data_IF_859178139459
#
_entry.id   IF_859178139459
#
_cell.length_a   1.000
_cell.length_b   1.000
_cell.length_c   1.000
_cell.angle_alpha   90.00
_cell.angle_beta   90.00
_cell.angle_gamma   90.00
#
_symmetry.space_group_name_H-M   'P 1'
#
loop_
_entity.id
_entity.type
_entity.pdbx_description
1 polymer ?
#
# COMPACT_ATOMS: atom_id res chain seq x y z
N UNK A 1 48.87 15.75 -45.52
CA UNK A 1 48.12 14.23 -45.67
C UNK A 1 49.20 13.25 -45.38
N UNK A 2 50.70 12.82 -46.29
CA UNK A 2 51.01 11.79 -45.97
C UNK A 2 51.52 11.81 -44.42
N UNK A 3 52.24 12.90 -44.02
CA UNK A 3 52.89 12.35 -42.72
C UNK A 3 51.68 11.56 -41.88
N UNK A 4 50.26 12.32 -42.00
CA UNK A 4 48.99 11.56 -40.97
C UNK A 4 48.68 10.53 -41.22
N UNK A 5 48.85 9.86 -42.59
CA UNK A 5 48.82 8.63 -42.86
C UNK A 5 50.03 7.81 -42.45
N UNK A 6 51.00 8.11 -42.39
CA UNK A 6 52.33 7.37 -41.73
C UNK A 6 52.75 7.39 -40.42
N UNK A 7 52.05 8.14 -39.64
CA UNK A 7 51.98 8.80 -38.14
C UNK A 7 51.10 8.26 -37.19
N UNK A 8 49.67 8.56 -37.34
CA UNK A 8 48.63 8.45 -36.50
C UNK A 8 47.61 7.57 -37.13
N UNK A 9 47.64 6.99 -38.59
CA UNK A 9 46.64 5.74 -39.35
C UNK A 9 47.48 4.58 -38.87
N UNK A 10 47.51 3.88 -38.12
CA UNK A 10 47.79 2.52 -37.50
C UNK A 10 46.70 1.62 -37.66
N UNK A 11 47.32 0.59 -38.69
CA UNK A 11 46.43 -0.60 -38.61
C UNK A 11 46.22 -1.07 -37.00
N UNK A 12 44.89 -1.46 -36.83
CA UNK A 12 44.18 -2.18 -36.03
C UNK A 12 44.29 -3.63 -36.06
N UNK A 13 45.88 -4.42 -36.06
CA UNK A 13 45.89 -5.93 -36.22
C UNK A 13 45.21 -6.77 -34.68
N UNK A 14 45.27 -6.26 -33.92
CA UNK A 14 45.36 -7.28 -32.60
C UNK A 14 44.24 -6.67 -31.74
N UNK A 15 43.94 -7.00 -31.33
CA UNK A 15 42.30 -7.36 -29.90
C UNK A 15 43.36 -6.60 -28.89
N UNK A 16 42.71 -5.36 -28.37
CA UNK A 16 42.89 -4.65 -26.66
C UNK A 16 42.85 -5.30 -25.69
N UNK A 17 41.94 -5.98 -26.08
CA UNK A 17 41.54 -7.22 -24.76
C UNK A 17 42.20 -8.29 -24.31
N UNK A 18 42.37 -9.11 -25.68
CA UNK A 18 43.07 -9.95 -25.01
C UNK A 18 44.65 -10.10 -25.68
N UNK A 19 45.19 -9.54 -26.33
CA UNK A 19 46.63 -8.94 -27.27
C UNK A 19 46.48 -9.66 -28.26
N UNK A 20 45.53 -10.52 -28.76
CA UNK A 20 46.13 -11.65 -29.93
C UNK A 20 45.74 -10.75 -31.35
N UNK A 21 45.92 -10.63 -32.34
CA UNK A 21 46.05 -10.91 -33.89
C UNK A 21 44.61 -10.96 -34.28
N UNK A 22 43.64 -10.41 -35.29
CA UNK A 22 42.83 -10.60 -35.78
C UNK A 22 43.12 -11.68 -36.53
N UNK A 23 41.87 -12.42 -36.61
CA UNK A 23 42.02 -13.87 -37.53
C UNK A 23 40.72 -14.14 -37.79
N UNK A 24 40.29 -15.28 -38.95
CA UNK A 24 39.25 -15.66 -39.04
C UNK A 24 37.88 -16.43 -37.65
N UNK A 25 38.90 -16.64 -36.67
CA UNK A 25 38.38 -16.98 -35.59
C UNK A 25 38.08 -16.20 -34.29
N UNK A 26 39.05 -14.77 -34.87
CA UNK A 26 38.71 -13.93 -33.93
C UNK A 26 38.75 -12.30 -34.50
N UNK A 27 37.54 -12.30 -34.94
CA UNK A 27 37.27 -11.41 -36.30
C UNK A 27 36.89 -10.34 -35.08
N UNK A 28 37.43 -8.87 -35.85
CA UNK A 28 37.61 -7.42 -35.51
C UNK A 28 36.01 -7.08 -35.70
N UNK A 29 35.50 -6.08 -34.65
CA UNK A 29 34.06 -5.51 -34.51
C UNK A 29 34.43 -4.75 -33.82
N UNK A 30 33.29 -3.29 -34.97
CA UNK A 30 33.15 -2.09 -34.13
C UNK A 30 32.48 -1.49 -33.52
N UNK A 31 32.43 -0.88 -32.09
CA UNK A 31 31.47 -0.40 -31.04
C UNK A 31 30.92 0.56 -31.73
N UNK A 32 29.85 1.06 -31.22
CA UNK A 32 29.73 2.65 -31.97
C UNK A 32 30.47 3.54 -31.08
N UNK A 33 30.83 3.52 -30.25
CA UNK A 33 31.98 4.44 -30.06
C UNK A 33 33.83 4.30 -30.89
N UNK A 34 33.58 3.63 -31.74
CA UNK A 34 34.50 3.41 -32.71
C UNK A 34 35.87 2.82 -31.87
N UNK A 35 35.62 2.36 -31.24
CA UNK A 35 36.60 0.91 -30.55
C UNK A 35 36.43 -0.08 -31.13
N UNK A 36 37.64 -0.89 -31.30
CA UNK A 36 37.75 -2.52 -32.37
C UNK A 36 37.77 -3.19 -31.32
N UNK A 37 37.38 -4.14 -31.50
CA UNK A 37 37.79 -5.91 -30.51
C UNK A 37 38.07 -6.89 -31.15
N UNK A 38 37.64 -8.03 -30.61
CA UNK A 38 37.17 -9.39 -31.14
C UNK A 38 36.48 -9.76 -30.48
N UNK A 39 35.66 -9.87 -31.79
CA UNK A 39 33.92 -10.62 -31.39
C UNK A 39 34.13 -11.17 -29.95
N UNK A 40 34.83 -12.39 -30.19
CA UNK A 40 34.75 -13.31 -28.76
C UNK A 40 35.30 -12.37 -27.80
N UNK A 41 36.35 -11.89 -27.44
CA UNK A 41 36.26 -11.14 -26.50
C UNK A 41 35.35 -10.04 -25.71
N UNK A 42 34.53 -9.19 -26.83
CA UNK A 42 33.81 -8.36 -26.48
C UNK A 42 32.18 -9.13 -25.93
N UNK A 43 32.00 -10.10 -26.53
CA UNK A 43 31.12 -11.24 -26.22
C UNK A 43 31.32 -11.57 -25.23
N UNK A 44 32.17 -12.30 -24.78
CA UNK A 44 32.67 -12.46 -23.46
C UNK A 44 32.38 -11.46 -22.08
N UNK A 45 33.01 -10.24 -22.45
CA UNK A 45 32.87 -9.23 -22.08
C UNK A 45 31.79 -8.83 -21.26
N UNK A 46 30.78 -8.97 -22.50
CA UNK A 46 29.21 -7.97 -22.54
C UNK A 46 28.93 -9.51 -21.12
N UNK A 47 28.97 -10.62 -21.94
CA UNK A 47 27.76 -11.71 -20.84
C UNK A 47 28.19 -12.26 -19.31
N UNK A 48 29.74 -12.01 -19.52
CA UNK A 48 30.81 -13.04 -18.41
C UNK A 48 31.14 -11.95 -17.53
N UNK A 49 31.61 -10.44 -17.42
CA UNK A 49 32.33 -9.79 -16.77
C UNK A 49 31.62 -10.11 -15.53
N UNK A 50 32.56 -9.77 -14.36
CA UNK A 50 32.24 -9.05 -12.90
C UNK A 50 31.75 -7.73 -12.87
N UNK A 51 31.06 -7.28 -13.03
CA UNK A 51 30.76 -5.57 -12.65
C UNK A 51 29.95 -4.78 -13.50
N UNK A 52 30.61 -3.60 -13.70
CA UNK A 52 30.35 -2.85 -15.39
C UNK A 52 30.49 -2.96 -16.47
N UNK A 53 29.73 -4.21 -17.24
CA UNK A 53 30.35 -4.58 -18.33
C UNK A 53 29.40 -4.58 -18.96
N UNK A 54 28.50 -3.46 -19.10
CA UNK A 54 27.42 -3.44 -20.10
C UNK A 54 28.06 -1.65 -20.87
N UNK A 55 29.58 -1.49 -20.70
CA UNK A 55 30.25 -0.59 -21.38
C UNK A 55 31.92 -1.13 -22.38
N UNK A 56 31.96 0.10 -23.01
CA UNK A 56 32.79 -0.38 -23.68
C UNK A 56 33.83 -0.25 -22.97
N UNK A 57 35.57 -1.28 -23.16
CA UNK A 57 36.48 -1.68 -22.49
C UNK A 57 37.26 -0.32 -22.48
N UNK A 58 37.51 0.42 -23.28
CA UNK A 58 38.20 1.71 -23.54
C UNK A 58 38.11 2.68 -23.03
N UNK A 59 36.41 3.23 -23.18
CA UNK A 59 35.87 4.54 -23.17
C UNK A 59 34.84 4.93 -22.69
N UNK A 60 34.53 3.49 -21.98
CA UNK A 60 33.00 3.41 -20.65
C UNK A 60 31.63 3.77 -21.75
N UNK A 61 31.51 3.84 -22.75
CA UNK A 61 30.57 3.65 -23.41
C UNK A 61 29.34 2.92 -23.85
N UNK A 62 28.18 3.33 -23.25
CA UNK A 62 27.71 2.40 -22.71
C UNK A 62 26.87 1.32 -24.07
N UNK A 63 26.91 0.24 -23.87
CA UNK A 63 26.90 -0.64 -25.14
C UNK A 63 25.65 -1.21 -25.00
N UNK A 64 25.09 -1.53 -23.86
CA UNK A 64 23.68 -2.22 -23.83
C UNK A 64 23.15 -1.07 -22.35
N UNK A 65 21.85 -0.72 -22.83
CA UNK A 65 21.69 0.14 -22.01
C UNK A 65 20.73 -0.50 -21.11
N UNK A 66 20.85 -0.91 -19.70
CA UNK A 66 20.00 -1.94 -18.74
C UNK A 66 18.65 -1.84 -19.21
N UNK A 67 17.85 -3.05 -19.32
CA UNK A 67 16.87 -2.74 -19.08
C UNK A 67 16.11 -2.83 -17.56
N UNK A 68 15.93 -1.64 -17.22
CA UNK A 68 15.50 -1.20 -15.61
C UNK A 68 16.45 -1.65 -15.02
N UNK A 69 17.07 -0.71 -14.18
CA UNK A 69 17.73 -1.30 -12.66
C UNK A 69 16.58 -1.98 -12.08
N UNK A 70 17.32 -2.72 -11.90
CA UNK A 70 16.10 -3.21 -10.54
C UNK A 70 15.46 -2.51 -9.21
N UNK A 71 13.96 -2.34 -9.18
CA UNK A 71 13.69 -1.79 -7.92
C UNK A 71 14.75 -1.93 -7.32
N UNK A 72 14.76 -0.30 -6.63
CA UNK A 72 16.33 -0.67 -4.94
C UNK A 72 15.13 -1.36 -4.44
N UNK A 73 16.19 -2.21 -3.61
CA UNK A 73 15.93 -3.21 -1.99
C UNK A 73 15.84 -2.07 -0.76
N UNK A 74 14.50 -0.89 -1.16
CA UNK A 74 14.52 -0.60 0.01
C UNK A 74 12.59 0.22 0.45
N UNK A 75 12.46 0.75 1.14
CA UNK A 75 10.91 0.83 1.73
C UNK A 75 9.63 1.53 0.42
N UNK A 76 10.78 2.85 0.15
CA UNK A 76 9.58 3.29 -1.02
C UNK A 76 9.41 2.42 -2.49
N UNK A 77 10.20 1.64 -2.86
CA UNK A 77 10.75 0.73 -4.00
C UNK A 77 9.57 -0.50 -3.58
N UNK A 78 10.18 -1.14 -2.54
CA UNK A 78 9.04 -2.03 -1.83
C UNK A 78 7.49 -1.90 -1.65
N UNK A 79 7.26 -0.80 -1.21
CA UNK A 79 6.13 -0.37 -0.94
C UNK A 79 5.02 -0.66 -2.35
N UNK A 80 6.11 0.32 -3.15
CA UNK A 80 5.23 0.26 -4.29
C UNK A 80 5.38 -0.68 -4.83
N UNK A 81 5.83 -1.51 -5.41
CA UNK A 81 5.44 -3.17 -5.67
C UNK A 81 4.17 -3.58 -4.81
N UNK A 82 4.38 -3.49 -3.23
CA UNK A 82 3.12 -4.21 -2.83
C UNK A 82 1.69 -3.47 -3.47
N UNK A 83 1.58 -1.59 -3.20
CA UNK A 83 0.71 -1.62 -3.70
C UNK A 83 0.59 -1.92 -5.41
N UNK A 84 0.79 -2.39 -6.21
CA UNK A 84 0.40 -2.66 -7.28
C UNK A 84 0.35 -4.26 -7.93
N UNK A 85 0.17 -5.12 -6.75
CA UNK A 85 0.47 -6.66 -6.15
C UNK A 85 -1.37 -6.55 -6.99
N UNK A 86 -1.23 -7.89 -7.92
CA UNK A 86 -2.73 -8.43 -8.24
C UNK A 86 -3.92 -8.81 -6.89
N UNK A 87 -5.20 -8.14 -7.01
CA UNK A 87 -6.05 -8.51 -6.20
C UNK A 87 -6.09 -9.99 -5.18
N UNK A 88 -5.90 -10.63 -6.00
CA UNK A 88 -5.64 -12.32 -5.37
C UNK A 88 -4.81 -12.27 -4.64
N UNK A 89 -3.55 -11.99 -4.59
CA UNK A 89 -2.07 -11.56 -3.74
C UNK A 89 -2.47 -10.77 -2.70
N UNK A 90 -2.79 -9.64 -2.64
CA UNK A 90 -3.38 -8.49 -1.66
C UNK A 90 -4.74 -9.48 -1.05
N UNK A 91 -5.28 -9.80 -1.37
CA UNK A 91 -6.36 -11.39 -0.78
C UNK A 91 -6.42 -11.73 0.12
N UNK A 92 -4.77 -13.28 -0.34
CA UNK A 92 -4.30 -13.78 0.03
C UNK A 92 -3.57 -13.40 1.09
N UNK A 93 -2.80 -12.42 1.24
CA UNK A 93 -2.15 -11.47 2.35
C UNK A 93 -2.67 -11.31 3.54
N UNK A 94 -4.07 -10.35 3.16
CA UNK A 94 -5.02 -9.75 4.12
C UNK A 94 -5.91 -10.98 5.14
N UNK A 95 -5.94 -11.61 3.89
CA UNK A 95 -6.87 -13.52 4.77
C UNK A 95 -5.55 -13.96 5.63
N UNK A 96 -4.52 -13.99 5.31
CA UNK A 96 -3.21 -14.31 6.57
C UNK A 96 -2.83 -13.63 7.64
N UNK A 97 -3.42 -12.64 7.13
CA UNK A 97 -2.93 -11.23 8.14
C UNK A 97 -4.01 -11.46 9.48
N UNK A 98 -5.49 -11.88 9.30
CA UNK A 98 -6.30 -12.03 9.63
C UNK A 98 -6.57 -12.86 10.63
N UNK A 99 -6.21 -14.30 10.11
CA UNK A 99 -5.52 -15.47 10.89
C UNK A 99 -4.41 -14.80 12.52
N UNK A 100 -3.65 -13.67 12.10
CA UNK A 100 -3.00 -13.55 13.13
C UNK A 100 -3.28 -12.85 14.23
N UNK A 101 -4.65 -11.65 13.52
CA UNK A 101 -4.93 -11.02 14.48
C UNK A 101 -6.32 -11.61 14.96
N UNK A 102 -7.06 -12.44 14.98
CA UNK A 102 -8.23 -13.16 15.42
C UNK A 102 -7.83 -14.36 16.71
N UNK A 103 -6.23 -14.49 16.47
CA UNK A 103 -5.35 -15.47 17.47
C UNK A 103 -4.78 -14.09 18.65
N UNK A 104 -4.56 -13.15 18.35
CA UNK A 104 -4.28 -12.20 19.37
C UNK A 104 -5.76 -11.80 19.89
N UNK A 105 -7.23 -11.26 19.43
CA UNK A 105 -8.00 -11.25 20.13
C UNK A 105 -8.49 -12.06 21.14
N UNK A 106 -8.33 -13.65 20.71
CA UNK A 106 -8.59 -14.58 21.39
C UNK A 106 -7.19 -14.68 23.12
N UNK A 107 -6.23 -13.93 22.95
CA UNK A 107 -5.13 -13.81 24.13
C UNK A 107 -5.69 -12.44 24.40
N UNK A 108 -5.83 -11.51 24.10
CA UNK A 108 -5.88 -10.43 24.33
C UNK A 108 -7.47 -9.52 23.96
N UNK A 109 -8.67 -9.91 24.55
CA UNK A 109 -9.66 -8.96 23.98
C UNK A 109 -9.48 -7.63 24.30
N UNK A 110 -8.84 -7.24 24.63
CA UNK A 110 -9.07 -5.82 24.60
C UNK A 110 -8.61 -4.81 23.63
N UNK A 111 -8.15 -5.70 22.39
CA UNK A 111 -7.58 -4.83 21.05
C UNK A 111 -6.32 -4.78 21.24
N UNK A 112 -5.68 -3.78 22.69
CA UNK A 112 -4.48 -3.33 22.44
C UNK A 112 -3.38 -4.19 22.50
N UNK A 113 -2.75 -4.01 21.04
CA UNK A 113 -1.83 -5.19 20.59
C UNK A 113 -0.24 -3.93 20.57
N UNK A 114 0.62 -4.79 21.25
CA UNK A 114 1.77 -4.14 21.17
C UNK A 114 1.83 -4.24 19.14
N UNK A 115 3.30 -3.38 19.04
CA UNK A 115 3.86 -3.64 17.43
C UNK A 115 4.62 -4.78 17.28
N UNK A 116 5.28 -5.30 18.52
CA UNK A 116 6.08 -6.96 18.31
C UNK A 116 5.32 -7.72 18.12
N UNK A 117 3.67 -7.16 18.84
CA UNK A 117 2.95 -8.89 18.94
C UNK A 117 2.02 -9.00 17.39
N UNK A 118 2.02 -7.34 16.89
CA UNK A 118 1.05 -7.55 15.23
C UNK A 118 2.43 -7.95 14.70
N UNK A 119 3.86 -7.36 14.41
CA UNK A 119 4.54 -8.09 13.45
C UNK A 119 4.91 -9.52 13.71
N UNK A 120 5.13 -10.43 15.20
CA UNK A 120 5.92 -11.76 15.09
C UNK A 120 4.30 -12.78 14.90
N UNK A 121 3.24 -11.90 14.99
CA UNK A 121 1.71 -12.72 15.29
C UNK A 121 1.34 -12.83 14.03
N UNK A 122 0.92 -11.71 13.82
CA UNK A 122 0.00 -11.82 12.70
C UNK A 122 1.04 -10.91 10.99
N UNK A 123 1.51 -10.31 11.15
CA UNK A 123 1.85 -9.57 9.89
C UNK A 123 3.49 -10.27 9.36
N UNK A 124 4.43 -10.79 9.76
CA UNK A 124 5.62 -11.73 9.41
C UNK A 124 5.05 -13.00 9.22
N UNK A 125 3.91 -13.59 9.47
CA UNK A 125 3.44 -14.91 9.11
C UNK A 125 2.43 -14.55 7.89
N UNK A 126 2.11 -13.76 7.57
CA UNK A 126 1.18 -13.27 6.41
C UNK A 126 1.81 -12.95 5.44
N UNK A 127 2.74 -12.09 5.73
CA UNK A 127 4.48 -11.97 4.69
C UNK A 127 5.06 -13.00 3.88
N UNK A 128 5.44 -14.25 5.00
CA UNK A 128 6.39 -15.47 4.81
C UNK A 128 5.09 -16.39 3.86
N UNK A 129 4.00 -16.59 4.66
CA UNK A 129 2.84 -17.60 3.76
C UNK A 129 2.49 -17.24 2.41
N UNK A 130 2.06 -15.92 2.32
CA UNK A 130 2.27 -15.44 1.22
C UNK A 130 3.21 -14.96 -0.09
N UNK A 131 4.26 -15.08 0.30
CA UNK A 131 5.34 -14.64 -0.27
C UNK A 131 6.23 -16.34 -0.63
N UNK A 132 5.48 -17.31 -0.05
CA UNK A 132 6.18 -18.32 -0.39
C UNK A 132 5.30 -19.47 -1.82
N UNK A 133 4.06 -19.03 -1.80
CA UNK A 133 3.06 -18.91 -2.97
C UNK A 133 3.87 -18.68 -4.08
N UNK A 134 5.16 -17.88 -4.42
CA UNK A 134 5.62 -17.36 -5.63
C UNK A 134 6.05 -18.53 -6.02
N UNK A 135 6.37 -18.49 -7.78
CA UNK A 135 7.20 -19.47 -8.17
C UNK A 135 8.52 -19.25 -8.32
N UNK A 136 9.27 -20.56 -8.00
CA UNK A 136 10.66 -20.16 -7.91
C UNK A 136 11.50 -19.17 -8.79
N UNK A 137 12.39 -18.05 -8.54
CA UNK A 137 13.17 -17.44 -9.86
C UNK A 137 12.71 -15.89 -9.62
N UNK A 138 12.14 -15.38 -9.28
CA UNK A 138 11.26 -14.08 -9.34
C UNK A 138 10.99 -13.11 -8.12
N UNK A 139 11.94 -11.85 -7.77
CA UNK A 139 11.79 -11.43 -6.22
C UNK A 139 10.12 -11.41 -6.59
N UNK A 140 9.76 -11.49 -4.83
CA UNK A 140 7.97 -11.40 -4.73
C UNK A 140 8.35 -10.29 -3.75
N UNK A 141 7.99 -9.45 -3.86
CA UNK A 141 7.47 -7.77 -2.93
C UNK A 141 7.01 -8.40 -1.82
N UNK A 142 6.06 -9.28 -0.97
CA UNK A 142 5.85 -9.78 0.06
C UNK A 142 7.38 -10.35 1.02
N UNK A 143 8.12 -11.34 -0.04
CA UNK A 143 9.68 -11.43 0.74
C UNK A 143 10.02 -10.65 1.04
N UNK A 144 10.21 -9.93 -0.25
CA UNK A 144 10.66 -8.43 0.01
C UNK A 144 10.61 -7.82 1.14
N UNK A 145 9.36 -7.41 1.36
CA UNK A 145 9.00 -6.45 2.40
C UNK A 145 8.74 -7.45 3.62
N UNK A 146 8.69 -8.61 4.10
CA UNK A 146 9.42 -8.99 5.16
C UNK A 146 10.79 -8.96 5.64
N UNK A 147 12.08 -9.33 4.54
CA UNK A 147 13.23 -9.30 4.96
C UNK A 147 13.88 -7.72 5.19
N UNK A 148 12.70 -6.97 4.23
CA UNK A 148 13.29 -5.48 5.16
C UNK A 148 12.82 -5.05 6.05
N UNK A 149 11.75 -5.69 6.91
CA UNK A 149 11.22 -5.22 8.06
C UNK A 149 11.75 -5.81 9.04
N UNK A 150 12.19 -7.02 8.59
CA UNK A 150 12.80 -7.76 9.95
C UNK A 150 14.22 -7.70 10.10
N UNK A 151 15.02 -7.44 9.27
CA UNK A 151 16.48 -7.18 9.57
C UNK A 151 16.49 -5.97 10.16
N UNK A 152 15.48 -4.68 9.89
CA UNK A 152 15.34 -3.61 10.01
C UNK A 152 15.37 -3.55 11.76
N UNK A 153 13.83 -4.49 11.96
CA UNK A 153 13.83 -4.51 13.57
C UNK A 153 14.39 -5.52 14.58
N UNK A 154 14.90 -6.23 13.71
CA UNK A 154 16.26 -7.32 14.90
C UNK A 154 16.96 -6.21 15.15
N UNK A 155 17.92 -5.57 13.65
CA UNK A 155 18.55 -4.53 14.26
C UNK A 155 19.15 -3.61 14.91
N UNK A 156 17.94 -3.27 15.38
CA UNK A 156 17.29 -2.28 16.35
C UNK A 156 16.95 -2.31 17.45
N UNK A 157 16.98 -3.75 18.12
CA UNK A 157 16.84 -4.71 19.13
C UNK A 157 15.36 -4.96 19.39
N UNK A 158 14.14 -4.79 18.14
CA UNK A 158 13.12 -5.47 18.23
C UNK A 158 11.74 -4.01 18.87
N UNK A 159 12.26 -2.67 18.86
CA UNK A 159 11.53 -2.13 19.54
C UNK A 159 10.08 -2.00 19.32
N UNK A 160 9.37 -1.51 20.16
CA UNK A 160 8.08 -1.40 19.94
C UNK A 160 7.49 -0.31 19.33
N UNK A 161 8.00 0.25 17.96
CA UNK A 161 7.98 1.29 17.40
C UNK A 161 8.00 0.79 15.98
N UNK A 162 7.32 1.67 15.25
CA UNK A 162 6.93 1.46 13.69
C UNK A 162 7.69 2.00 13.02
N UNK A 163 8.93 1.43 12.32
CA UNK A 163 9.85 2.29 11.29
C UNK A 163 10.12 2.04 9.49
N UNK A 164 10.26 2.84 8.81
CA UNK A 164 10.32 2.40 7.52
C UNK A 164 9.02 1.86 6.87
N UNK A 165 9.08 0.90 6.29
CA UNK A 165 8.05 -0.16 5.77
C UNK A 165 7.47 -0.94 6.47
N UNK A 166 7.54 -0.77 8.32
CA UNK A 166 7.08 -1.82 9.07
C UNK A 166 5.34 -0.67 9.71
N UNK A 167 5.92 0.94 9.06
CA UNK A 167 4.54 1.79 9.31
C UNK A 167 3.28 1.43 8.41
N UNK A 168 3.05 1.17 7.46
CA UNK A 168 1.97 0.95 6.57
C UNK A 168 1.51 -0.48 6.90
N UNK A 169 2.02 -1.37 7.21
CA UNK A 169 1.85 -2.72 7.65
C UNK A 169 1.03 -2.52 8.77
N UNK A 170 1.71 -2.10 10.17
CA UNK A 170 1.57 -1.70 11.43
C UNK A 170 0.12 -1.17 10.96
N UNK A 171 -0.10 -0.39 10.77
CA UNK A 171 -1.34 0.25 10.14
C UNK A 171 -2.13 -0.22 9.64
N UNK A 172 -1.96 -0.78 8.68
CA UNK A 172 -2.92 -1.93 7.89
C UNK A 172 -2.97 -2.71 9.12
N UNK A 173 -2.78 -3.48 9.73
CA UNK A 173 -2.94 -4.48 10.98
C UNK A 173 -4.14 -3.84 12.12
N UNK A 174 -3.67 -2.92 12.22
CA UNK A 174 -4.73 -1.99 13.14
C UNK A 174 -5.80 -1.37 12.60
N UNK A 175 -5.83 -1.05 11.26
CA UNK A 175 -7.17 -1.14 10.71
C UNK A 175 -7.91 -2.31 10.28
N UNK A 176 -7.68 -3.23 9.86
CA UNK A 176 -8.24 -4.65 9.76
C UNK A 176 -8.75 -5.03 11.45
N UNK A 177 -7.79 -5.10 12.20
CA UNK A 177 -8.46 -4.97 13.42
C UNK A 177 -9.49 -4.33 14.48
N UNK A 178 -9.57 -2.63 13.65
CA UNK A 178 -10.50 -2.21 14.32
C UNK A 178 -11.88 -2.30 13.24
N UNK A 179 -11.77 -2.81 11.97
CA UNK A 179 -12.59 -3.25 10.93
C UNK A 179 -13.43 -4.44 11.70
N UNK A 180 -12.89 -5.45 12.02
CA UNK A 180 -13.53 -6.09 13.11
C UNK A 180 -14.54 -6.58 13.86
N UNK A 181 -14.27 -5.12 14.57
CA UNK A 181 -14.92 -5.14 15.69
C UNK A 181 -16.72 -4.17 15.26
N UNK A 182 -16.44 -3.55 13.70
CA UNK A 182 -17.96 -3.53 13.34
C UNK A 182 -18.41 -4.39 12.07
N UNK A 183 -17.26 -4.72 11.01
CA UNK A 183 -17.55 -5.63 10.06
C UNK A 183 -18.08 -6.78 10.57
N UNK A 184 -19.07 -7.28 9.88
CA UNK A 184 -19.57 -9.08 10.41
C UNK A 184 -18.98 -9.96 9.83
N UNK A 185 -18.34 -10.67 10.41
CA UNK A 185 -17.14 -11.78 9.71
C UNK A 185 -17.31 -12.21 8.37
N UNK A 186 -18.85 -12.48 7.61
CA UNK A 186 -19.01 -13.40 6.52
C UNK A 186 -18.20 -11.37 5.16
N UNK A 187 -18.17 -10.63 5.69
CA UNK A 187 -17.75 -9.31 5.14
C UNK A 187 -16.09 -8.92 4.81
N UNK A 188 -15.44 -9.88 6.27
CA UNK A 188 -13.88 -9.66 6.22
C UNK A 188 -13.15 -10.95 5.36
N UNK A 189 -14.36 -11.57 4.85
CA UNK A 189 -13.27 -12.80 3.56
C UNK A 189 -13.76 -12.50 2.69
N UNK A 190 -14.06 -10.97 2.50
CA UNK A 190 -14.72 -10.78 0.91
C UNK A 190 -13.29 -9.80 0.17
N UNK A 191 -13.12 -10.27 -0.96
CA UNK A 191 -12.42 -9.50 -1.54
C UNK A 191 -12.34 -8.25 -1.90
N UNK A 192 -13.72 -7.68 -2.27
CA UNK A 192 -13.65 -6.69 -1.61
C UNK A 192 -13.25 -5.87 -1.03
N UNK A 193 -13.74 -6.09 0.56
CA UNK A 193 -14.04 -5.70 1.75
C UNK A 193 -11.83 -5.38 2.08
N UNK A 194 -11.27 -6.09 1.44
CA UNK A 194 -10.00 -6.65 1.58
C UNK A 194 -9.71 -5.11 0.59
N UNK A 195 -9.84 -5.13 -0.85
CA UNK A 195 -9.24 -4.50 -0.86
C UNK A 195 -10.08 -2.86 -0.86
N UNK A 196 -10.95 -2.64 -0.01
CA UNK A 196 -11.39 -1.22 0.26
C UNK A 196 -10.17 -0.93 1.29
N UNK A 197 -10.38 -2.02 2.20
CA UNK A 197 -9.11 -1.88 3.45
C UNK A 197 -7.75 -1.79 3.25
N UNK A 198 -7.28 -2.54 1.99
CA UNK A 198 -6.05 -2.12 1.44
C UNK A 198 -5.71 -0.73 0.32
N UNK A 199 -6.97 -0.48 -0.18
CA UNK A 199 -6.76 1.29 -0.62
C UNK A 199 -6.82 2.55 0.54
N UNK A 200 -7.38 1.83 1.93
CA UNK A 200 -7.67 2.72 2.60
C UNK A 200 -6.32 3.25 3.24
N UNK A 201 -5.46 2.09 3.49
CA UNK A 201 -4.24 2.09 3.71
C UNK A 201 -3.16 2.77 3.25
N UNK A 202 -3.55 2.38 2.15
CA UNK A 202 -2.60 2.47 0.75
C UNK A 202 -2.43 3.99 0.52
N UNK A 203 -3.95 4.62 0.60
CA UNK A 203 -3.47 6.34 0.39
C UNK A 203 -2.88 7.16 1.54
N UNK A 204 -2.53 6.79 2.57
CA UNK A 204 -1.82 7.45 3.61
C UNK A 204 -0.22 7.19 2.93
N UNK A 205 -0.18 6.54 2.33
CA UNK A 205 1.46 6.57 1.95
C UNK A 205 2.99 5.57 2.96
N UNK A 206 3.47 5.96 2.59
CA UNK A 206 4.83 5.40 3.73
C UNK A 206 4.90 6.11 5.21
N UNK A 207 4.26 6.84 5.49
CA UNK A 207 5.20 7.85 6.61
C UNK A 207 3.75 8.08 7.89
N UNK A 208 2.80 7.95 7.32
CA UNK A 208 1.50 8.06 8.51
C UNK A 208 1.29 7.26 9.33
N UNK A 209 2.17 6.98 10.40
CA UNK A 209 2.41 5.93 11.65
C UNK A 209 0.41 5.46 12.14
N UNK A 210 -0.38 6.80 11.80
CA UNK A 210 -1.55 6.42 12.71
C UNK A 210 -2.56 7.12 11.38
N UNK A 211 -3.69 6.41 11.64
CA UNK A 211 -4.93 7.05 11.01
C UNK A 211 -4.99 8.43 11.83
N UNK A 212 -5.48 9.67 11.31
CA UNK A 212 -5.77 11.03 12.08
C UNK A 212 -7.14 11.11 11.77
N UNK A 213 -8.40 11.67 12.56
CA UNK A 213 -9.33 12.55 12.50
C UNK A 213 -9.28 13.59 11.49
N UNK A 214 -7.98 14.44 11.54
CA UNK A 214 -7.53 15.28 10.58
C UNK A 214 -8.14 14.94 9.16
N UNK A 215 -7.06 13.82 9.15
CA UNK A 215 -7.43 12.92 7.44
C UNK A 215 -8.51 12.17 7.10
N UNK A 216 -9.80 11.98 7.89
CA UNK A 216 -10.86 11.90 7.49
C UNK A 216 -11.92 13.53 7.26
N UNK A 217 -11.59 14.28 8.14
CA UNK A 217 -12.03 15.67 8.21
C UNK A 217 -12.05 16.35 7.10
N UNK A 218 -10.84 16.47 6.40
CA UNK A 218 -10.40 17.02 5.50
C UNK A 218 -11.30 16.02 4.10
N UNK A 219 -10.44 14.68 4.06
CA UNK A 219 -11.27 13.78 3.47
C UNK A 219 -12.98 14.00 3.17
N UNK A 220 -13.48 13.91 4.12
CA UNK A 220 -14.81 14.84 3.85
C UNK A 220 -15.13 15.73 2.97
N UNK A 221 -14.58 16.44 3.38
CA UNK A 221 -14.69 18.01 2.40
C UNK A 221 -14.94 17.82 0.93
N UNK A 222 -14.34 16.69 0.38
CA UNK A 222 -14.19 16.23 -0.93
C UNK A 222 -13.54 16.72 -2.11
N UNK A 223 -12.50 17.92 -1.29
CA UNK A 223 -11.71 18.67 -2.59
C UNK A 223 -10.92 17.75 -2.86
N UNK A 224 -10.41 16.92 -2.29
CA UNK A 224 -9.35 15.71 -3.04
C UNK A 224 -9.66 14.59 -2.97
N UNK A 225 -9.68 14.07 -3.97
CA UNK A 225 -9.65 12.74 -3.84
C UNK A 225 -8.87 11.57 -3.16
N UNK A 226 -7.45 12.10 -2.96
CA UNK A 226 -6.33 11.37 -2.51
C UNK A 226 -6.98 10.41 -1.37
N UNK A 227 -7.42 10.92 -0.21
CA UNK A 227 -8.02 10.04 0.79
C UNK A 227 -9.47 9.49 0.87
N UNK A 228 -10.27 9.70 -0.65
CA UNK A 228 -11.44 9.07 -0.64
C UNK A 228 -11.33 7.35 -0.32
N UNK A 229 -10.26 6.71 -0.58
CA UNK A 229 -10.54 5.39 0.03
C UNK A 229 -11.18 5.17 1.34
N UNK A 230 -10.15 5.77 1.94
CA UNK A 230 -10.21 6.12 3.41
C UNK A 230 -11.49 6.75 3.98
N UNK A 231 -11.99 7.98 3.08
CA UNK A 231 -13.58 7.95 3.76
C UNK A 231 -14.73 6.76 2.96
N UNK A 232 -14.46 6.16 2.41
CA UNK A 232 -15.13 5.20 1.78
C UNK A 232 -15.23 4.11 2.35
N UNK A 233 -14.05 3.53 3.38
CA UNK A 233 -14.04 2.52 4.15
C UNK A 233 -14.57 3.41 5.48
N UNK A 234 -14.29 4.32 6.29
CA UNK A 234 -15.09 4.84 7.07
C UNK A 234 -16.63 4.76 6.96
N UNK A 235 -17.23 5.31 5.98
CA UNK A 235 -18.36 5.38 5.23
C UNK A 235 -19.33 4.06 5.37
N UNK A 236 -18.53 2.79 4.99
CA UNK A 236 -18.67 1.71 5.14
C UNK A 236 -19.07 1.16 6.66
N UNK A 237 -17.88 1.62 7.53
CA UNK A 237 -17.97 1.03 8.97
C UNK A 237 -18.88 1.73 9.60
N UNK A 238 -19.41 3.07 9.27
CA UNK A 238 -20.95 3.57 9.82
C UNK A 238 -22.37 2.60 9.55
N UNK A 239 -22.17 2.75 7.85
CA UNK A 239 -23.05 2.12 7.47
C UNK A 239 -23.26 0.42 8.25
N UNK A 240 -22.21 -0.46 8.14
CA UNK A 240 -22.76 -1.82 9.06
C UNK A 240 -23.02 -1.75 10.63
N UNK A 241 -22.55 -0.20 11.19
CA UNK A 241 -22.56 -0.06 12.44
C UNK A 241 -24.13 0.07 12.47
N UNK A 242 -24.51 0.49 11.32
CA UNK A 242 -26.08 1.01 11.29
C UNK A 242 -27.11 -0.44 11.25
N UNK A 243 -26.56 -1.01 10.58
CA UNK A 243 -26.98 -2.30 9.61
C UNK A 243 -27.43 -3.34 11.18
N UNK A 244 -25.70 -3.98 11.55
CA UNK A 244 -25.84 -4.86 12.85
C UNK A 244 -25.86 -4.57 14.02
N UNK A 245 -25.22 -3.59 14.38
CA UNK A 245 -25.73 -2.91 16.04
C UNK A 245 -26.83 -1.80 16.62
N UNK A 246 -28.09 -2.00 15.26
CA UNK A 246 -29.10 -1.04 15.56
C UNK A 246 -30.12 -2.53 15.44
N UNK A 247 -30.46 -3.21 17.05
CA UNK A 247 -31.48 -3.67 16.66
C UNK A 247 -32.36 -4.00 15.91
N UNK A 248 -33.32 -4.81 15.24
CA UNK A 248 -34.43 -4.74 14.22
C UNK A 248 -35.43 -3.42 15.02
N UNK A 249 -35.66 -2.72 14.40
CA UNK A 249 -36.74 -1.73 14.60
C UNK A 249 -36.55 -0.21 15.31
N UNK A 250 -35.09 -0.30 16.27
CA UNK A 250 -35.41 0.67 16.91
C UNK A 250 -35.24 1.93 16.39
N UNK A 251 -36.59 3.11 16.00
CA UNK A 251 -36.53 4.29 15.62
C UNK A 251 -35.55 5.03 15.50
N UNK A 252 -35.11 5.59 14.72
CA UNK A 252 -33.83 7.10 15.33
C UNK A 252 -34.53 7.73 16.55
N UNK A 253 -33.71 7.89 17.19
CA UNK A 253 -33.94 9.10 18.83
C UNK A 253 -34.70 10.70 17.86
N UNK A 254 -35.24 11.12 18.72
CA UNK A 254 -35.83 12.06 17.90
C UNK A 254 -35.44 13.49 18.41
N UNK A 255 -34.86 13.32 19.70
CA UNK A 255 -34.02 14.37 19.98
C UNK A 255 -32.49 15.17 19.30
N UNK A 256 -32.64 15.85 19.39
CA UNK A 256 -30.94 16.21 18.33
C UNK A 256 -29.64 15.78 19.24
N UNK A 257 -29.69 16.14 20.30
CA UNK A 257 -28.59 15.68 22.15
C UNK A 257 -28.87 13.96 21.84
N UNK A 258 -29.37 13.31 21.65
CA UNK A 258 -29.79 12.42 21.69
C UNK A 258 -29.17 10.98 20.39
N UNK A 259 -29.15 11.82 19.15
CA UNK A 259 -28.77 11.52 18.32
C UNK A 259 -27.19 12.17 18.28
N UNK A 260 -26.98 13.04 18.63
CA UNK A 260 -25.70 13.28 18.38
C UNK A 260 -24.71 12.40 19.39
N UNK A 261 -25.51 12.25 20.52
CA UNK A 261 -24.46 11.23 21.56
C UNK A 261 -24.42 9.73 20.92
N UNK A 262 -25.76 9.07 20.22
CA UNK A 262 -25.61 7.74 19.38
C UNK A 262 -24.35 7.70 18.01
N UNK A 263 -24.04 9.02 17.53
CA UNK A 263 -23.73 9.46 16.59
C UNK A 263 -21.92 9.11 17.15
N UNK A 264 -21.78 9.76 18.23
CA UNK A 264 -20.26 9.92 18.84
C UNK A 264 -20.10 8.62 19.37
N UNK A 265 -21.09 7.93 19.82
CA UNK A 265 -20.24 6.58 20.23
C UNK A 265 -20.34 5.40 19.21
N UNK A 266 -20.55 5.81 18.21
CA UNK A 266 -21.15 4.69 17.16
C UNK A 266 -19.81 4.82 16.22
N UNK A 267 -19.78 6.36 15.60
CA UNK A 267 -18.63 6.76 14.52
C UNK A 267 -17.49 6.69 14.99
N UNK A 268 -17.48 7.53 16.31
CA UNK A 268 -16.26 8.10 17.03
C UNK A 268 -15.59 7.19 17.46
N UNK A 269 -16.39 6.95 18.80
CA UNK A 269 -16.02 5.90 19.57
C UNK A 269 -15.76 4.37 19.20
N UNK A 270 -16.48 3.66 18.42
CA UNK A 270 -16.30 2.15 18.25
C UNK A 270 -15.28 2.43 17.06
N UNK A 271 -15.78 2.98 16.23
CA UNK A 271 -14.66 2.88 14.59
C UNK A 271 -13.11 3.02 14.82
N UNK A 272 -13.12 4.53 15.63
CA UNK A 272 -11.91 5.36 16.05
C UNK A 272 -10.78 4.99 17.20
N UNK A 273 -11.70 4.99 18.31
CA UNK A 273 -11.21 5.51 19.48
C UNK A 273 -9.62 4.80 19.68
N UNK A 274 -9.43 3.48 19.27
CA UNK A 274 -8.46 2.77 19.59
C UNK A 274 -6.67 2.71 18.84
N UNK A 275 -7.39 3.49 17.54
CA UNK A 275 -6.51 3.79 16.39
C UNK A 275 -6.39 4.83 15.57
N UNK A 276 -7.38 5.69 16.29
CA UNK A 276 -7.09 7.23 15.63
C UNK A 276 -6.46 8.26 16.09
N UNK A 277 -5.60 8.66 15.60
CA UNK A 277 -5.08 9.80 16.25
C UNK A 277 -6.13 11.50 16.42
N UNK A 278 -5.11 12.59 17.06
CA UNK A 278 -6.41 13.54 17.22
C UNK A 278 -7.66 13.44 17.99
N UNK A 279 -8.56 14.30 17.48
CA UNK A 279 -10.03 14.19 17.68
C UNK A 279 -10.65 15.06 17.05
N UNK A 280 -12.23 14.69 16.79
CA UNK A 280 -13.04 14.88 15.54
C UNK A 280 -13.44 16.29 16.13
N UNK A 281 -13.64 17.37 15.45
CA UNK A 281 -13.91 18.87 15.44
C UNK A 281 -16.04 18.92 16.04
N UNK A 282 -16.00 19.87 16.55
CA UNK A 282 -17.44 20.08 16.46
C UNK A 282 -18.59 20.19 15.48
N UNK A 283 -17.72 20.76 14.86
CA UNK A 283 -18.31 20.70 13.42
C UNK A 283 -18.58 19.68 12.66
N UNK A 284 -17.38 18.80 12.93
CA UNK A 284 -17.34 17.71 12.40
C UNK A 284 -18.44 16.12 13.14
N UNK A 285 -18.61 16.40 13.66
CA UNK A 285 -19.50 15.38 14.91
C UNK A 285 -21.05 15.97 14.03
N UNK A 286 -21.24 17.18 13.94
CA UNK A 286 -22.20 17.76 13.08
C UNK A 286 -22.94 17.12 11.52
N UNK A 287 -21.85 17.27 10.85
CA UNK A 287 -21.61 16.71 9.81
C UNK A 287 -22.07 15.35 9.83
N UNK A 288 -21.41 14.39 10.48
CA UNK A 288 -21.29 13.16 10.90
C UNK A 288 -23.06 13.00 11.38
N UNK A 289 -23.42 13.43 12.12
CA UNK A 289 -24.99 13.12 12.16
C UNK A 289 -26.05 13.04 10.98
N UNK A 290 -25.86 13.88 9.96
CA UNK A 290 -26.21 14.12 8.72
C UNK A 290 -25.73 13.07 8.15
N UNK A 291 -24.26 12.54 8.12
CA UNK A 291 -24.22 11.36 7.04
C UNK A 291 -25.12 9.85 7.85
N UNK A 292 -24.71 9.95 8.94
CA UNK A 292 -25.87 9.28 10.09
C UNK A 292 -27.19 8.84 9.36
N UNK A 293 -27.88 9.74 9.30
CA UNK A 293 -29.29 10.18 9.28
C UNK A 293 -29.30 9.76 7.84
N UNK A 294 -28.72 10.14 6.57
CA UNK A 294 -28.68 9.52 5.02
C UNK A 294 -28.56 7.93 5.33
N UNK A 295 -27.46 7.82 5.79
CA UNK A 295 -27.20 5.92 5.52
C UNK A 295 -28.52 5.47 6.86
N UNK A 296 -28.64 5.71 7.55
CA UNK A 296 -29.75 5.26 8.16
C UNK A 296 -31.40 5.37 7.17
N UNK A 297 -31.54 6.64 6.62
CA UNK A 297 -32.98 7.00 5.53
C UNK A 297 -32.84 5.61 4.45
N UNK A 298 -31.10 5.70 3.73
CA UNK A 298 -30.90 5.17 2.38
C UNK A 298 -31.13 3.66 2.79
N UNK A 299 -30.53 2.62 4.46
CA UNK A 299 -31.36 1.46 4.83
C UNK A 299 -32.89 1.05 4.69
N UNK A 300 -33.56 2.17 5.81
CA UNK A 300 -34.46 1.55 6.64
C UNK A 300 -35.55 2.49 5.31
N UNK A 301 -35.41 3.83 4.79
CA UNK A 301 -36.74 4.06 4.57
C UNK A 301 -36.87 3.82 3.19
N UNK A 302 -35.89 3.84 2.20
CA UNK A 302 -35.60 3.31 0.91
C UNK A 302 -35.40 1.99 0.50
N UNK A 303 -35.36 1.04 1.63
CA UNK A 303 -35.43 -0.69 1.57
C UNK A 303 -33.70 -0.85 1.43
N UNK A 304 -32.99 0.35 0.77
CA UNK A 304 -31.81 -0.11 0.37
C UNK A 304 -30.47 -0.99 1.33
N UNK A 305 -30.00 -2.11 0.49
CA UNK A 305 -28.81 -2.90 1.01
C UNK A 305 -27.43 -1.93 1.64
N UNK A 306 -27.07 -2.05 3.38
CA UNK A 306 -25.86 -1.29 3.78
C UNK A 306 -24.43 -1.46 2.92
N UNK A 307 -23.72 -0.49 2.69
CA UNK A 307 -22.75 -0.43 1.95
C UNK A 307 -21.67 -1.17 2.27
N UNK A 308 -21.28 -1.98 1.14
CA UNK A 308 -19.93 -3.39 1.81
C UNK A 308 -19.04 -3.15 0.48
N UNK A 309 -18.28 -2.12 0.52
CA UNK A 309 -17.46 -1.87 -0.12
C UNK A 309 -17.34 -2.33 -1.38
N UNK A 310 -18.66 -2.18 -2.47
CA UNK A 310 -18.54 -2.23 -3.76
C UNK A 310 -18.02 -1.46 -4.73
N UNK A 311 -17.41 -1.52 -5.86
CA UNK A 311 -16.53 -0.49 -6.48
C UNK A 311 -17.49 0.55 -6.82
N UNK A 312 -19.29 0.44 -7.27
CA UNK A 312 -19.46 1.22 -7.67
C UNK A 312 -20.64 2.31 -6.30
N UNK A 313 -19.99 1.89 -5.16
CA UNK A 313 -20.65 2.86 -3.98
C UNK A 313 -19.52 4.10 -3.62
N UNK A 314 -18.55 4.43 -4.34
CA UNK A 314 -17.99 5.69 -4.61
C UNK A 314 -18.88 7.00 -4.60
N UNK A 315 -19.49 6.78 -5.79
CA UNK A 315 -20.58 7.89 -6.31
C UNK A 315 -21.86 7.95 -4.61
N UNK A 316 -22.07 7.04 -3.84
CA UNK A 316 -23.07 7.45 -3.31
C UNK A 316 -22.00 7.73 -1.58
N UNK A 317 -21.13 7.41 -1.31
CA UNK A 317 -20.50 8.13 -0.44
C UNK A 317 -20.07 9.79 -0.72
N UNK A 318 -19.67 9.69 -1.98
CA UNK A 318 -19.67 11.07 -2.47
C UNK A 318 -20.85 12.02 -2.16
N UNK A 319 -21.92 11.70 -2.68
CA UNK A 319 -23.16 11.96 -2.76
C UNK A 319 -24.07 12.27 -1.34
N UNK A 320 -23.56 11.54 -0.35
CA UNK A 320 -23.96 11.62 0.95
C UNK A 320 -23.30 12.38 1.72
N UNK A 321 -21.99 12.77 1.72
CA UNK A 321 -20.75 13.36 2.04
C UNK A 321 -20.97 14.96 2.00
N UNK A 322 -21.25 14.86 0.50
CA UNK A 322 -21.57 15.73 -0.53
C UNK A 322 -22.84 16.88 0.60
N UNK A 323 -24.14 16.40 0.40
CA UNK A 323 -25.27 16.56 1.02
C UNK A 323 -24.95 17.03 2.35
N UNK A 324 -24.25 16.68 3.30
CA UNK A 324 -23.77 16.84 4.74
C UNK A 324 -23.11 18.12 4.68
N UNK A 325 -22.15 18.34 3.95
CA UNK A 325 -21.12 19.85 3.96
C UNK A 325 -22.47 20.69 3.19
N UNK A 326 -23.17 20.70 2.49
CA UNK A 326 -24.80 21.67 2.25
C UNK A 326 -24.34 22.45 3.44
N UNK A 327 -24.54 23.83 2.97
CA UNK A 327 -24.99 24.82 3.15
C UNK A 327 -26.02 25.09 3.99
N UNK A 328 -27.12 24.10 4.61
CA UNK A 328 -28.49 24.45 4.32
C UNK A 328 -28.50 25.37 5.72
N UNK A 329 -29.48 26.33 5.35
CA UNK A 329 -29.14 27.79 6.11
C UNK A 329 -29.78 27.16 7.43
N UNK A 330 -29.16 27.54 8.58
CA UNK A 330 -28.95 27.02 10.14
C UNK A 330 -30.29 28.11 10.72
N UNK A 331 -31.39 28.63 9.75
CA UNK A 331 -32.45 29.51 10.25
C UNK A 331 -33.32 28.66 10.15
N UNK A 332 -34.10 28.41 10.97
CA UNK A 332 -35.40 27.43 11.00
C UNK A 332 -35.21 25.83 11.40
N UNK A 333 -35.06 25.39 12.86
CA UNK A 333 -35.79 25.28 13.45
C UNK A 333 -35.10 24.89 15.26
#
# INVERSE_FOLDING_TARGET
>A
MDAFIKTQLRPVDECIVCTEPFSDTHKPVALDCKHIFGHICISKWILDGRGNNASCPVCRHILVARKSPQPAFDAPSIWKQLCELPLERLHAFVEELWVGIRDLWKRKPNGNFTISELLEKAIFPALIETGAQAWSGTHDALTDAYNLVAASWDSLGRPNRSMGLAIPLVRLARLVSSAATTLPLYLTDLSRTTMLIWKANACLGLWEENISWDLIMDASRLESERHLPLLHLYTVLISQSIAHKSGPQQPLPKRRHDIMNLVVEKCCTKIGQANFTSKPSNEFKNTLVIVFQELWRYQHEQARLSLRGHAGEEPIVKGIWGIANWPVRRDSI
#
